data_IF_502617027753
#
_entry.id   IF_502617027753
#
_cell.length_a   1.000
_cell.length_b   1.000
_cell.length_c   1.000
_cell.angle_alpha   90.00
_cell.angle_beta   90.00
_cell.angle_gamma   90.00
#
_symmetry.space_group_name_H-M   'P 1'
#
loop_
_entity.id
_entity.type
_entity.pdbx_description
1 polymer ?
#
# COMPACT_ATOMS: atom_id res chain seq x y z
N UNK A 1 74.09 45.63 24.91
CA UNK A 1 73.34 44.59 25.25
C UNK A 1 71.95 44.07 24.47
N UNK A 2 72.70 42.89 24.07
CA UNK A 2 72.04 42.17 23.18
C UNK A 2 71.08 41.61 23.91
N UNK A 3 69.52 41.28 23.69
CA UNK A 3 68.64 39.82 23.93
C UNK A 3 67.67 39.52 22.29
N UNK A 4 68.39 38.83 21.87
CA UNK A 4 68.12 37.86 21.15
C UNK A 4 66.27 37.62 20.39
N UNK A 5 66.51 37.16 18.96
CA UNK A 5 65.83 37.16 17.97
C UNK A 5 64.84 35.68 18.08
N UNK A 6 64.69 34.93 19.10
CA UNK A 6 64.74 33.31 18.69
C UNK A 6 63.01 32.76 19.37
N UNK A 7 62.13 33.71 18.76
CA UNK A 7 60.50 32.79 19.24
C UNK A 7 59.31 33.00 17.99
N UNK A 8 60.08 33.63 17.01
CA UNK A 8 58.60 33.77 15.85
C UNK A 8 58.72 32.67 14.82
N UNK A 9 59.66 31.97 15.12
CA UNK A 9 59.99 30.95 13.83
C UNK A 9 59.20 29.35 13.97
N UNK A 10 58.68 29.05 15.23
CA UNK A 10 57.89 28.36 15.67
C UNK A 10 56.63 27.74 15.82
N UNK A 11 56.38 28.75 15.86
CA UNK A 11 54.15 29.04 15.67
C UNK A 11 53.84 29.33 14.44
N UNK A 12 54.68 29.63 13.39
CA UNK A 12 54.63 29.56 12.20
C UNK A 12 54.82 27.92 11.09
N UNK A 13 55.94 27.70 11.64
CA UNK A 13 55.39 25.76 11.18
C UNK A 13 54.37 25.24 11.83
N UNK A 14 53.84 24.95 12.83
CA UNK A 14 52.95 24.72 13.62
C UNK A 14 51.32 24.94 12.88
N UNK A 15 51.55 25.69 12.38
CA UNK A 15 50.19 27.04 11.70
C UNK A 15 49.97 26.20 10.29
N UNK A 16 51.20 25.83 9.97
CA UNK A 16 50.98 25.24 8.07
C UNK A 16 50.90 23.70 8.02
N UNK A 17 51.42 23.35 9.17
CA UNK A 17 51.18 21.69 9.31
C UNK A 17 49.72 21.60 9.65
N UNK A 18 48.96 22.46 10.20
CA UNK A 18 47.79 22.14 10.83
C UNK A 18 46.82 22.44 9.77
N UNK A 19 46.65 23.26 8.89
CA UNK A 19 46.23 23.64 7.72
C UNK A 19 46.53 22.79 6.22
N UNK A 20 47.70 21.90 6.37
CA UNK A 20 48.19 21.19 5.37
C UNK A 20 46.99 19.84 5.97
N UNK A 21 47.35 19.33 7.16
CA UNK A 21 46.30 18.31 7.70
C UNK A 21 44.90 17.96 7.56
N UNK A 22 44.50 19.75 7.90
CA UNK A 22 43.14 19.81 7.34
C UNK A 22 42.32 19.73 6.06
N UNK A 23 43.36 20.34 5.72
CA UNK A 23 42.92 20.01 3.83
C UNK A 23 43.31 18.74 3.00
N UNK A 24 44.28 17.70 3.93
CA UNK A 24 44.34 16.24 3.54
C UNK A 24 43.25 15.13 3.98
N UNK A 25 42.50 16.07 5.31
CA UNK A 25 41.34 15.28 5.38
C UNK A 25 40.35 15.61 4.77
N UNK A 26 39.78 16.86 4.41
CA UNK A 26 38.76 16.91 3.78
C UNK A 26 38.79 16.65 2.05
N UNK A 27 40.30 16.45 1.46
CA UNK A 27 40.21 15.57 0.56
C UNK A 27 39.82 14.07 0.75
N UNK A 28 39.93 13.47 1.23
CA UNK A 28 39.63 12.13 1.80
C UNK A 28 38.38 11.85 2.27
N UNK A 29 37.58 12.87 2.69
CA UNK A 29 36.08 12.78 3.00
C UNK A 29 35.44 13.05 1.78
N UNK A 30 35.81 14.04 0.80
CA UNK A 30 35.20 14.41 -0.49
C UNK A 30 35.60 13.07 -1.29
N UNK A 31 36.52 12.19 -1.46
CA UNK A 31 37.16 11.44 -2.51
C UNK A 31 36.18 10.17 -1.61
N UNK A 32 35.77 9.80 -0.26
CA UNK A 32 35.21 8.73 -0.11
C UNK A 32 33.80 8.41 0.38
N UNK A 33 32.65 10.45 0.29
CA UNK A 33 31.64 10.79 0.01
C UNK A 33 31.14 10.43 -1.87
N UNK A 34 32.04 10.65 -2.42
CA UNK A 34 31.89 10.91 -4.10
C UNK A 34 31.75 8.75 -4.03
N UNK A 35 32.70 8.06 -3.79
CA UNK A 35 32.62 6.38 -4.09
C UNK A 35 31.10 6.26 -3.44
N UNK A 36 30.35 6.94 -2.28
CA UNK A 36 29.37 5.86 -2.16
C UNK A 36 27.62 6.39 -2.94
N UNK A 37 28.22 7.74 -3.61
CA UNK A 37 27.29 8.23 -4.43
C UNK A 37 27.21 7.96 -5.72
N UNK A 38 28.46 7.39 -6.04
CA UNK A 38 28.51 6.55 -7.44
C UNK A 38 28.09 5.18 -7.47
N UNK A 39 27.93 4.41 -6.05
CA UNK A 39 27.53 3.22 -5.96
C UNK A 39 25.88 3.29 -5.90
N UNK A 40 25.59 4.54 -5.06
CA UNK A 40 24.23 4.38 -4.95
C UNK A 40 23.25 5.09 -6.37
N UNK A 41 24.05 5.67 -7.06
CA UNK A 41 23.82 5.98 -8.38
C UNK A 41 23.96 4.91 -9.27
N UNK A 42 24.37 4.11 -9.43
CA UNK A 42 24.19 2.58 -10.22
C UNK A 42 23.54 1.57 -9.59
N UNK A 43 23.12 1.99 -8.47
CA UNK A 43 21.79 0.90 -7.96
C UNK A 43 20.59 1.45 -7.99
N UNK A 44 20.72 2.69 -8.57
CA UNK A 44 19.44 3.10 -8.80
C UNK A 44 18.94 3.05 -10.14
N UNK A 45 20.43 3.16 -10.64
CA UNK A 45 19.82 3.23 -12.42
C UNK A 45 19.77 1.57 -12.47
N UNK A 46 20.19 0.58 -12.21
CA UNK A 46 20.21 -0.60 -12.23
C UNK A 46 18.40 -1.09 -11.94
N UNK A 47 17.91 -0.45 -10.82
CA UNK A 47 16.52 -0.35 -10.30
C UNK A 47 15.83 0.25 -11.16
N UNK A 48 16.38 1.50 -11.85
CA UNK A 48 15.11 2.17 -12.93
C UNK A 48 15.38 0.62 -14.14
N UNK A 49 16.65 0.35 -14.77
CA UNK A 49 16.01 -0.52 -15.98
C UNK A 49 15.35 -1.80 -15.64
N UNK A 50 15.49 -2.36 -14.41
CA UNK A 50 14.52 -3.41 -13.69
C UNK A 50 12.70 -2.61 -13.93
N UNK A 51 13.23 -1.34 -13.71
CA UNK A 51 11.23 -1.20 -13.41
C UNK A 51 10.93 -0.97 -14.92
N UNK A 52 11.85 -0.43 -15.39
CA UNK A 52 11.39 -0.16 -17.31
C UNK A 52 10.53 -1.84 -17.85
N UNK A 53 11.80 -2.92 -17.34
CA UNK A 53 11.79 -4.00 -18.02
C UNK A 53 10.11 -4.41 -17.38
N UNK A 54 10.01 -4.09 -15.99
CA UNK A 54 9.07 -4.49 -15.85
C UNK A 54 7.35 -4.18 -16.12
N UNK A 55 7.83 -2.67 -16.38
CA UNK A 55 6.75 -2.16 -17.16
C UNK A 55 6.20 -2.63 -18.57
N UNK A 56 7.42 -2.62 -19.35
CA UNK A 56 7.35 -3.18 -20.37
C UNK A 56 6.46 -4.52 -20.78
N UNK A 57 6.75 -5.15 -19.84
CA UNK A 57 6.42 -7.02 -19.54
C UNK A 57 4.42 -6.64 -19.07
N UNK A 58 4.76 -6.21 -18.33
CA UNK A 58 3.34 -5.60 -17.41
C UNK A 58 2.33 -4.67 -18.59
N UNK A 59 2.86 -4.00 -19.80
CA UNK A 59 1.97 -3.26 -20.83
C UNK A 59 1.79 -4.87 -21.90
N UNK A 60 3.10 -5.49 -22.38
CA UNK A 60 2.83 -6.85 -23.06
C UNK A 60 1.64 -7.63 -22.33
N UNK A 61 1.56 -7.98 -21.06
CA UNK A 61 0.69 -8.53 -20.65
C UNK A 61 -0.78 -8.22 -20.33
N UNK A 62 -1.15 -6.75 -20.36
CA UNK A 62 -2.26 -6.21 -20.61
C UNK A 62 -2.44 -6.21 -21.89
N UNK A 63 -1.50 -6.18 -22.96
CA UNK A 63 -2.68 -6.30 -24.48
C UNK A 63 -2.93 -7.44 -24.69
N UNK A 64 -2.15 -8.59 -23.91
CA UNK A 64 -2.19 -9.73 -24.69
C UNK A 64 -4.02 -10.41 -23.98
N UNK A 65 -3.43 -10.04 -22.49
CA UNK A 65 -5.28 -10.10 -21.66
C UNK A 65 -6.36 -9.29 -22.13
N UNK A 66 -6.04 -8.16 -22.84
CA UNK A 66 -7.04 -7.31 -23.47
C UNK A 66 -7.88 -8.22 -24.85
N UNK A 67 -6.63 -8.53 -25.90
CA UNK A 67 -6.99 -9.55 -26.84
C UNK A 67 -7.54 -11.07 -25.97
N UNK A 68 -7.42 -11.62 -25.30
CA UNK A 68 -7.66 -13.09 -25.17
C UNK A 68 -9.50 -12.39 -24.53
N UNK A 69 -9.37 -11.36 -23.97
CA UNK A 69 -10.87 -11.06 -23.34
C UNK A 69 -11.99 -10.77 -24.92
N UNK A 70 -11.27 -10.32 -25.61
CA UNK A 70 -12.08 -9.83 -27.22
C UNK A 70 -12.46 -10.91 -27.82
N UNK A 71 -11.03 -11.89 -28.12
CA UNK A 71 -11.24 -13.36 -28.50
C UNK A 71 -12.29 -14.22 -27.97
N UNK A 72 -12.68 -13.79 -26.80
CA UNK A 72 -13.83 -14.94 -25.89
C UNK A 72 -15.00 -13.84 -26.27
N UNK A 73 -15.53 -12.79 -26.18
CA UNK A 73 -16.06 -12.18 -26.38
C UNK A 73 -16.53 -11.75 -24.63
N UNK A 74 -15.21 -11.52 -23.86
CA UNK A 74 -15.64 -11.38 -22.66
C UNK A 74 -15.73 -9.70 -22.07
N UNK A 75 -16.61 -9.16 -21.48
CA UNK A 75 -17.40 -8.02 -21.27
C UNK A 75 -17.00 -7.27 -19.79
N UNK A 76 -15.47 -7.27 -19.37
CA UNK A 76 -15.00 -6.85 -18.34
C UNK A 76 -16.01 -5.79 -17.60
N UNK A 77 -16.42 -5.81 -16.37
CA UNK A 77 -17.50 -5.15 -15.62
C UNK A 77 -16.24 -3.89 -14.68
N UNK A 78 -14.78 -4.17 -15.28
CA UNK A 78 -14.45 -3.79 -13.92
C UNK A 78 -13.49 -2.19 -14.43
N UNK A 79 -13.76 -1.91 -15.35
CA UNK A 79 -13.42 -0.76 -16.45
C UNK A 79 -13.84 0.40 -16.13
N UNK A 80 -14.88 0.58 -15.20
CA UNK A 80 -16.12 1.69 -15.40
C UNK A 80 -16.37 2.27 -13.88
N UNK A 81 -14.97 1.78 -12.65
CA UNK A 81 -15.86 2.58 -11.34
C UNK A 81 -15.12 3.83 -10.85
N UNK A 82 -16.31 4.73 -11.05
CA UNK A 82 -16.09 6.11 -10.24
C UNK A 82 -15.75 6.13 -8.71
N UNK A 83 -14.68 7.04 -8.35
CA UNK A 83 -14.54 6.84 -6.90
C UNK A 83 -15.16 8.13 -6.63
N UNK A 84 -15.32 8.05 -5.18
CA UNK A 84 -15.78 9.31 -4.53
C UNK A 84 -15.70 9.11 -3.00
N UNK A 85 -14.07 10.27 -2.71
CA UNK A 85 -13.63 10.43 -1.44
C UNK A 85 -14.44 11.11 -0.39
N UNK A 86 -13.97 10.17 0.52
CA UNK A 86 -14.38 11.19 1.91
C UNK A 86 -13.53 10.65 2.97
N UNK A 87 -14.48 11.54 4.13
CA UNK A 87 -13.62 11.72 5.47
C UNK A 87 -14.67 10.83 6.37
N UNK A 88 -14.18 10.10 7.47
CA UNK A 88 -14.64 9.87 8.24
C UNK A 88 -15.07 10.82 9.23
N UNK A 89 -16.09 11.12 9.98
CA UNK A 89 -17.00 12.36 10.76
C UNK A 89 -16.87 11.58 11.96
N UNK A 90 -17.27 10.19 11.85
CA UNK A 90 -17.98 9.20 13.08
C UNK A 90 -17.86 8.18 13.38
N UNK A 91 -17.71 7.39 14.61
CA UNK A 91 -17.60 6.23 14.70
C UNK A 91 -18.84 5.83 15.94
N UNK A 92 -19.52 4.55 15.83
CA UNK A 92 -20.33 4.29 16.39
C UNK A 92 -19.65 3.98 17.81
N UNK A 93 -20.37 3.95 18.96
CA UNK A 93 -19.68 3.85 20.66
C UNK A 93 -19.91 2.41 20.98
N UNK A 94 -18.72 1.73 20.67
CA UNK A 94 -18.87 0.34 21.59
C UNK A 94 -17.60 -0.01 21.48
N UNK A 95 -17.38 -1.45 21.45
CA UNK A 95 -16.28 -2.12 21.91
C UNK A 95 -15.76 -2.81 20.48
N UNK A 96 -16.41 -2.38 19.74
CA UNK A 96 -16.74 -3.11 18.37
C UNK A 96 -17.19 -1.85 17.61
N UNK A 97 -15.84 -1.93 16.87
CA UNK A 97 -16.36 -0.49 15.62
C UNK A 97 -16.94 -0.86 14.10
N UNK A 98 -17.63 -1.53 14.34
CA UNK A 98 -18.41 -2.10 13.24
C UNK A 98 -18.85 -1.74 12.40
N UNK A 99 -19.34 -0.16 12.58
CA UNK A 99 -20.05 0.96 11.53
C UNK A 99 -19.26 2.42 11.93
N UNK A 100 -19.12 2.75 11.32
CA UNK A 100 -18.75 4.68 10.79
C UNK A 100 -19.91 5.63 9.97
N UNK A 101 -19.76 6.78 10.02
CA UNK A 101 -20.15 7.32 9.30
C UNK A 101 -18.81 8.60 8.50
N UNK A 102 -19.42 8.89 7.30
CA UNK A 102 -18.94 9.33 6.09
C UNK A 102 -19.38 10.56 5.53
N UNK A 103 -18.67 11.29 5.39
CA UNK A 103 -18.86 13.07 4.85
C UNK A 103 -19.25 13.00 3.46
N UNK A 104 -20.01 11.73 2.66
CA UNK A 104 -20.45 11.72 1.40
C UNK A 104 -21.88 11.18 1.21
N UNK A 105 -22.72 11.64 1.23
CA UNK A 105 -24.39 10.75 0.84
C UNK A 105 -24.17 11.34 -0.96
N UNK A 106 -26.13 11.02 -0.89
CA UNK A 106 -26.49 11.14 -1.98
C UNK A 106 -26.41 12.19 -2.89
N UNK A 107 -26.32 13.02 -2.57
CA UNK A 107 -25.53 14.15 -3.12
C UNK A 107 -24.32 14.39 -3.95
N UNK A 108 -23.63 13.71 -2.99
CA UNK A 108 -22.36 12.98 -4.11
C UNK A 108 -22.48 11.94 -4.71
N UNK A 109 -23.53 11.22 -4.90
CA UNK A 109 -23.33 10.01 -5.77
C UNK A 109 -23.85 8.80 -4.83
N UNK A 110 -24.15 8.94 -3.44
CA UNK A 110 -23.59 7.40 -2.78
C UNK A 110 -24.33 6.89 -2.50
N UNK A 111 -24.75 5.68 -3.09
CA UNK A 111 -25.83 4.46 -3.09
C UNK A 111 -25.92 3.45 -2.09
N UNK A 112 -26.62 3.01 -1.64
CA UNK A 112 -26.85 1.60 -0.43
C UNK A 112 -25.53 0.58 -1.79
N UNK A 113 -24.87 -0.29 -0.51
CA UNK A 113 -24.45 -1.42 -0.75
C UNK A 113 -23.05 -0.88 -1.61
N UNK A 114 -22.85 0.39 -1.77
CA UNK A 114 -21.48 0.48 -2.40
C UNK A 114 -20.00 0.24 -1.33
N UNK A 115 -19.06 -0.24 -2.03
CA UNK A 115 -18.13 -0.39 -1.43
C UNK A 115 -17.33 0.49 -1.06
N UNK A 116 -16.58 0.50 0.01
CA UNK A 116 -15.98 1.43 1.03
C UNK A 116 -14.64 0.66 0.59
N UNK A 117 -13.61 1.39 0.36
CA UNK A 117 -11.96 0.98 -0.11
C UNK A 117 -11.28 2.07 0.87
N UNK A 118 -9.67 1.66 1.11
CA UNK A 118 -8.84 2.68 1.20
C UNK A 118 -7.50 2.04 0.75
N UNK A 119 -6.16 2.61 0.80
CA UNK A 119 -4.85 2.18 0.22
C UNK A 119 -4.78 0.99 0.85
N UNK A 120 -5.33 0.23 1.52
CA UNK A 120 -4.98 -1.32 1.71
C UNK A 120 -5.87 -2.02 1.35
N UNK A 121 -7.42 -1.77 0.90
CA UNK A 121 -8.12 -3.07 0.51
C UNK A 121 -9.52 -2.43 0.88
N UNK A 122 -10.10 -3.63 1.05
CA UNK A 122 -11.80 -3.17 1.43
C UNK A 122 -12.13 -2.70 2.73
N UNK A 123 -13.07 -1.74 3.14
CA UNK A 123 -12.90 -1.16 4.37
C UNK A 123 -14.04 -1.77 4.81
N UNK A 124 -15.49 -1.67 3.97
CA UNK A 124 -16.57 -1.82 4.76
C UNK A 124 -18.01 -2.16 3.40
N UNK A 125 -19.20 -1.65 3.58
CA UNK A 125 -19.76 -1.45 3.01
C UNK A 125 -20.94 -0.99 3.26
N UNK A 126 -21.60 0.47 2.36
CA UNK A 126 -22.42 1.57 2.34
C UNK A 126 -23.42 0.51 3.03
N UNK A 127 -24.24 1.37 4.14
CA UNK A 127 -25.77 0.59 4.54
C UNK A 127 -26.71 1.22 4.43
N UNK A 128 -26.57 2.59 5.05
CA UNK A 128 -27.87 3.72 4.46
C UNK A 128 -26.95 4.68 4.33
N UNK A 129 -27.74 5.58 3.65
CA UNK A 129 -27.43 6.88 2.85
C UNK A 129 -28.05 8.11 3.08
N UNK A 130 -27.98 9.04 3.95
CA UNK A 130 -28.20 10.45 3.99
C UNK A 130 -28.13 11.25 2.89
N UNK A 131 -28.27 12.75 2.97
CA UNK A 131 -28.42 13.73 2.41
C UNK A 131 -27.25 14.18 1.58
N UNK A 132 -26.06 14.40 2.83
CA UNK A 132 -24.47 14.66 2.88
C UNK A 132 -23.49 13.76 3.65
N UNK A 133 -24.12 12.48 4.26
CA UNK A 133 -23.61 11.54 5.12
C UNK A 133 -24.11 10.61 4.70
N UNK A 134 -23.36 9.05 4.61
CA UNK A 134 -23.77 7.61 4.84
C UNK A 134 -23.00 7.10 5.69
N UNK A 135 -23.75 6.18 6.44
CA UNK A 135 -23.21 4.99 7.40
C UNK A 135 -22.48 4.00 6.51
N UNK A 136 -21.37 2.97 7.16
CA UNK A 136 -20.86 2.16 6.82
C UNK A 136 -20.58 0.79 7.56
N UNK A 137 -20.71 -0.11 7.12
CA UNK A 137 -20.81 -1.32 8.13
C UNK A 137 -19.27 -1.40 7.57
N UNK A 138 -18.20 -1.78 8.59
CA UNK A 138 -16.68 -2.35 8.35
C UNK A 138 -17.19 -3.91 7.99
N UNK A 139 -16.34 -4.02 7.35
CA UNK A 139 -15.58 -6.13 7.22
C UNK A 139 -15.33 -6.94 8.24
N UNK A 140 -14.84 -6.10 9.14
CA UNK A 140 -15.06 -7.21 10.48
C UNK A 140 -16.53 -7.21 11.45
N UNK A 141 -17.57 -6.33 11.13
CA UNK A 141 -18.61 -6.71 11.49
C UNK A 141 -18.97 -8.37 11.21
N UNK A 142 -19.93 -8.80 12.16
CA UNK A 142 -20.29 -10.49 12.04
C UNK A 142 -21.61 -10.56 11.45
N UNK A 143 -22.15 -9.70 10.97
CA UNK A 143 -22.84 -9.65 9.70
C UNK A 143 -23.04 -9.33 9.05
N UNK A 144 -21.06 -9.09 8.25
CA UNK A 144 -20.38 -8.39 6.89
C UNK A 144 -20.33 -9.73 6.20
N UNK A 145 -21.03 -10.52 5.78
CA UNK A 145 -20.88 -11.66 4.81
C UNK A 145 -20.34 -10.96 3.27
N UNK A 146 -19.11 -11.35 3.05
CA UNK A 146 -17.94 -10.66 1.84
C UNK A 146 -17.85 -12.12 0.49
N UNK A 147 -18.44 -12.13 0.15
CA UNK A 147 -17.49 -13.13 -1.49
C UNK A 147 -16.16 -12.73 -1.35
N UNK A 148 -15.31 -13.50 -0.89
CA UNK A 148 -14.48 -13.90 -1.17
C UNK A 148 -13.46 -14.78 -2.33
N UNK A 149 -12.32 -14.40 -2.49
CA UNK A 149 -11.58 -15.66 -3.37
C UNK A 149 -10.10 -15.62 -3.01
N UNK A 150 -9.28 -16.43 -3.11
CA UNK A 150 -8.08 -16.66 -2.85
C UNK A 150 -7.10 -16.73 -4.42
N UNK A 151 -6.07 -15.74 -4.13
CA UNK A 151 -5.95 -15.07 -5.11
C UNK A 151 -4.80 -15.75 -6.46
N UNK A 152 -4.33 -16.68 -5.33
CA UNK A 152 -3.13 -18.01 -5.99
C UNK A 152 -4.38 -19.14 -6.37
N UNK A 153 -4.77 -19.61 -5.64
CA UNK A 153 -5.51 -21.13 -6.43
C UNK A 153 -6.63 -20.71 -6.94
N UNK A 154 -7.60 -19.44 -7.00
CA UNK A 154 -8.84 -18.45 -7.57
C UNK A 154 -9.65 -19.98 -6.90
N UNK A 155 -9.73 -20.19 -5.30
CA UNK A 155 -10.59 -20.68 -4.79
C UNK A 155 -11.64 -19.61 -4.04
N UNK A 156 -13.09 -20.04 -4.39
CA UNK A 156 -14.18 -19.26 -4.06
C UNK A 156 -14.49 -19.39 -2.25
N UNK A 157 -14.84 -18.61 -1.55
CA UNK A 157 -14.87 -18.85 0.17
C UNK A 157 -15.80 -17.52 0.25
N UNK A 158 -16.08 -17.29 1.00
CA UNK A 158 -16.76 -16.10 2.54
C UNK A 158 -15.92 -15.66 2.77
N UNK A 159 -15.78 -14.34 3.61
CA UNK A 159 -15.07 -13.65 4.73
C UNK A 159 -16.24 -13.20 5.49
N UNK A 160 -16.19 -13.37 6.97
CA UNK A 160 -16.48 -12.61 7.83
C UNK A 160 -16.02 -11.95 9.14
N UNK A 161 -16.31 -11.03 9.52
CA UNK A 161 -15.75 -10.68 10.76
C UNK A 161 -15.99 -12.05 12.27
N UNK A 162 -15.36 -12.16 12.92
CA UNK A 162 -15.14 -12.74 13.86
C UNK A 162 -15.14 -11.98 15.14
N UNK A 163 -16.28 -11.90 16.14
CA UNK A 163 -15.92 -11.33 17.75
C UNK A 163 -15.04 -12.24 17.85
N UNK A 164 -13.82 -11.61 17.86
CA UNK A 164 -12.61 -12.48 18.93
C UNK A 164 -12.28 -11.70 20.01
N UNK A 165 -12.32 -12.39 21.48
CA UNK A 165 -11.99 -11.67 22.51
C UNK A 165 -10.25 -11.06 22.72
N UNK A 166 -9.21 -11.07 22.11
CA UNK A 166 -8.12 -10.99 22.17
C UNK A 166 -7.37 -10.21 20.82
N UNK A 167 -8.78 -8.58 20.67
CA UNK A 167 -8.32 -7.83 20.30
C UNK A 167 -7.06 -7.56 18.78
N UNK A 168 -7.99 -9.04 18.27
CA UNK A 168 -7.05 -8.89 16.72
C UNK A 168 -8.16 -9.10 16.16
N UNK A 169 -8.58 -8.15 15.39
CA UNK A 169 -8.79 -7.81 13.81
C UNK A 169 -9.20 -8.74 12.86
N UNK A 170 -9.73 -10.20 13.02
CA UNK A 170 -9.92 -11.16 12.40
C UNK A 170 -11.00 -11.58 11.19
N UNK A 171 -10.34 -11.65 10.13
CA UNK A 171 -11.66 -12.46 9.41
C UNK A 171 -11.64 -14.21 9.26
N UNK A 172 -12.79 -14.77 9.58
CA UNK A 172 -12.99 -15.68 9.10
C UNK A 172 -13.56 -16.21 7.47
N UNK A 173 -12.45 -17.37 7.06
CA UNK A 173 -12.67 -17.46 5.81
C UNK A 173 -13.59 -19.05 5.73
N UNK A 174 -14.51 -18.93 5.10
CA UNK A 174 -15.87 -20.42 5.37
C UNK A 174 -15.97 -20.42 3.85
N UNK A 175 -16.80 -21.86 3.51
CA UNK A 175 -17.25 -22.55 2.71
C UNK A 175 -15.95 -22.87 1.61
N UNK A 176 -14.90 -22.69 1.74
CA UNK A 176 -14.07 -23.16 1.17
C UNK A 176 -14.07 -24.88 0.02
N UNK A 177 -13.91 -24.81 -1.23
CA UNK A 177 -13.94 -25.94 -1.92
C UNK A 177 -13.31 -27.25 -1.12
N UNK A 178 -13.83 -28.49 -1.36
CA UNK A 178 -13.26 -29.93 -0.55
C UNK A 178 -11.95 -29.79 -1.14
N UNK A 179 -10.32 -29.68 -0.28
CA UNK A 179 -9.26 -29.82 -0.80
C UNK A 179 -8.90 -28.34 -1.33
N UNK A 180 -9.32 -27.26 -0.65
CA UNK A 180 -8.10 -26.30 -0.65
C UNK A 180 -7.10 -25.96 -0.36
N UNK A 181 -6.42 -25.48 -1.05
CA UNK A 181 -4.54 -24.86 -1.06
C UNK A 181 -4.46 -23.84 -0.39
N UNK A 182 -4.59 -23.58 1.12
CA UNK A 182 -4.44 -22.19 1.42
C UNK A 182 -3.22 -22.12 2.09
N UNK A 183 -2.30 -21.33 1.48
CA UNK A 183 -1.02 -20.87 2.64
C UNK A 183 -0.91 -19.78 3.20
N UNK A 184 -0.22 -19.41 4.32
CA UNK A 184 0.12 -18.44 5.21
C UNK A 184 0.88 -17.46 4.62
N UNK A 185 0.24 -16.16 4.10
CA UNK A 185 0.68 -15.34 3.08
C UNK A 185 -0.38 -15.36 1.83
N UNK A 186 -1.19 -16.09 1.28
CA UNK A 186 -1.87 -16.05 0.40
C UNK A 186 -2.95 -14.33 0.70
N UNK A 187 -2.87 -13.62 -0.33
CA UNK A 187 -3.77 -12.68 -0.69
C UNK A 187 -5.37 -12.71 -0.92
N UNK A 188 -5.92 -12.68 -0.31
CA UNK A 188 -7.34 -13.03 -0.34
C UNK A 188 -8.10 -11.21 -0.55
N UNK A 189 -8.93 -11.69 -2.01
CA UNK A 189 -9.63 -10.73 -3.06
C UNK A 189 -11.51 -10.66 -2.92
N UNK A 190 -11.94 -9.98 -3.10
CA UNK A 190 -13.40 -9.97 -3.52
C UNK A 190 -13.13 -10.93 -4.63
N UNK A 191 -14.69 -11.64 -5.02
CA UNK A 191 -14.67 -12.32 -5.90
C UNK A 191 -15.56 -11.98 -7.05
N UNK A 192 -16.17 -10.70 -6.77
CA UNK A 192 -16.90 -10.03 -7.65
C UNK A 192 -19.07 -11.14 -7.36
N UNK A 193 -18.65 -12.14 -6.79
CA UNK A 193 -19.99 -12.55 -6.76
C UNK A 193 -20.85 -12.12 -6.24
N UNK A 194 -22.52 -12.04 -6.63
CA UNK A 194 -23.28 -11.10 -6.02
C UNK A 194 -23.20 -10.24 -6.61
N UNK A 195 -22.23 -9.90 -7.27
CA UNK A 195 -22.60 -8.27 -7.95
C UNK A 195 -22.60 -6.70 -6.52
N UNK A 196 -22.24 -7.07 -5.77
CA UNK A 196 -22.24 -5.92 -3.85
C UNK A 196 -20.47 -5.70 -4.35
N UNK A 197 -19.97 -6.34 -4.11
CA UNK A 197 -18.21 -6.06 -4.07
C UNK A 197 -17.57 -6.07 -5.60
N UNK A 198 -16.83 -5.03 -6.39
CA UNK A 198 -16.30 -5.27 -7.24
C UNK A 198 -15.19 -6.66 -7.53
N UNK A 199 -14.48 -7.11 -8.08
CA UNK A 199 -13.95 -7.88 -7.99
C UNK A 199 -12.07 -7.29 -7.95
N UNK A 200 -11.78 -8.50 -6.90
CA UNK A 200 -10.08 -7.87 -6.79
C UNK A 200 -9.29 -7.01 -6.10
N UNK A 201 -10.78 -6.28 -5.36
CA UNK A 201 -10.38 -5.70 -4.19
C UNK A 201 -9.39 -6.37 -3.14
N UNK A 202 -8.44 -6.12 -2.41
CA UNK A 202 -7.77 -6.58 -1.33
C UNK A 202 -8.72 -6.97 -0.03
N UNK A 203 -8.92 -8.41 0.57
CA UNK A 203 -10.03 -8.09 1.82
C UNK A 203 -8.52 -8.56 3.07
N UNK A 204 -7.16 -8.76 2.71
CA UNK A 204 -6.71 -9.34 4.14
C UNK A 204 -5.57 -10.60 3.12
N UNK A 205 -4.54 -10.66 4.27
CA UNK A 205 -3.64 -12.00 4.03
C UNK A 205 -3.85 -12.87 4.97
N UNK A 206 -4.12 -14.37 4.52
CA UNK A 206 -4.26 -15.44 5.45
C UNK A 206 -2.87 -15.98 6.30
#
# INVERSE_FOLDING_TARGET
>A
YEIMPSLVGSEMCIRDSVKASNSIIHFFERVFSSTDLDKENEQLRVKLAQYEIIESELETLREENSRLKDLLNYTDITDNYSYITSTVIGKSQGIWFSEFTVNAGRKDGVEENMAVVNSQGLVGRVNSVSANTCKVTAIIDSTSDISAMVERTRDYGFARGILNTDEKETLELYYLPSGYDLVPGDTIVTSGIGGTFPKGIAIGLS
#
